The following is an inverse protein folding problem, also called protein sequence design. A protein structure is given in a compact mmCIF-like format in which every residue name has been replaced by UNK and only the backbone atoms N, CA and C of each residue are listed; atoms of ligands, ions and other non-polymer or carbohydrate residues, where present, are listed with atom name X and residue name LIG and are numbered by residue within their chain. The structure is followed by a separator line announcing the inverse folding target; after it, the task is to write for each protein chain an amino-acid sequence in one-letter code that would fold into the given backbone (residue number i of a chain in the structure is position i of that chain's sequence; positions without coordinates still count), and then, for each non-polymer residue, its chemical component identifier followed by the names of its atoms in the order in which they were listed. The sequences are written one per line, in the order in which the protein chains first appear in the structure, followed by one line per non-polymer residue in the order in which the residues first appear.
data_IF_527742241347
#
_entry.id   IF_527742241347
#
_cell.length_a   1.000
_cell.length_b   1.000
_cell.length_c   1.000
_cell.angle_alpha   90.00
_cell.angle_beta   90.00
_cell.angle_gamma   90.00
#
_symmetry.space_group_name_H-M   'P 1'
#
loop_
_entity.id
_entity.type
_entity.pdbx_description
1 polymer ?
#
# COMPACT_ATOMS: atom_id res chain seq x y z
N UNK A 1 4.73 4.23 -24.94
CA UNK A 1 3.59 4.97 -25.68
C UNK A 1 3.46 6.30 -26.01
N UNK A 2 3.48 7.34 -24.73
CA UNK A 2 3.11 8.75 -25.07
C UNK A 2 4.11 9.52 -25.90
N UNK A 3 5.51 9.04 -25.33
CA UNK A 3 6.46 9.59 -25.98
C UNK A 3 7.11 9.49 -27.33
N UNK A 4 6.43 8.15 -27.77
CA UNK A 4 6.84 7.70 -29.50
C UNK A 4 5.68 8.16 -29.93
N UNK A 5 4.34 8.42 -29.25
CA UNK A 5 2.85 8.76 -30.04
C UNK A 5 3.21 10.47 -30.24
N UNK A 6 4.33 11.10 -29.44
CA UNK A 6 4.41 12.44 -29.50
C UNK A 6 2.95 13.17 -28.97
N UNK A 7 2.32 12.47 -28.11
CA UNK A 7 1.22 12.63 -26.96
C UNK A 7 1.41 13.55 -26.09
N UNK A 8 1.03 14.35 -24.90
CA UNK A 8 0.84 14.94 -23.87
C UNK A 8 0.90 13.61 -22.47
N UNK A 9 1.69 13.78 -21.45
CA UNK A 9 1.06 12.19 -20.67
C UNK A 9 0.06 12.95 -19.85
N UNK A 10 -0.31 13.92 -20.00
CA UNK A 10 -1.58 14.43 -19.36
C UNK A 10 -2.93 14.19 -20.28
N UNK A 11 -3.32 14.36 -21.01
CA UNK A 11 -4.12 13.72 -22.27
C UNK A 11 -4.75 12.15 -22.01
N UNK A 12 -3.32 11.65 -22.01
CA UNK A 12 -3.38 9.73 -22.50
C UNK A 12 -3.93 9.59 -20.95
N UNK A 13 -3.22 10.04 -19.56
CA UNK A 13 -3.18 9.10 -18.24
C UNK A 13 -4.37 9.74 -17.52
N UNK A 14 -5.23 10.87 -18.20
CA UNK A 14 -6.03 11.84 -17.13
C UNK A 14 -7.21 11.00 -16.82
N UNK A 15 -7.19 9.54 -17.04
CA UNK A 15 -7.85 8.82 -16.66
C UNK A 15 -8.58 8.99 -15.12
N UNK A 16 -9.41 9.71 -14.46
CA UNK A 16 -9.88 9.77 -12.58
C UNK A 16 -9.16 8.87 -12.30
N UNK A 17 -8.19 8.42 -11.42
CA UNK A 17 -7.78 7.46 -11.02
C UNK A 17 -8.53 7.37 -9.59
N UNK A 18 -9.54 6.57 -8.97
CA UNK A 18 -9.86 6.11 -8.03
C UNK A 18 -8.71 6.07 -7.01
N UNK A 19 -8.48 6.56 -5.87
CA UNK A 19 -7.72 6.73 -4.97
C UNK A 19 -7.35 5.35 -4.41
N UNK A 20 -6.41 4.85 -4.50
CA UNK A 20 -6.44 3.36 -4.02
C UNK A 20 -6.69 3.05 -2.76
N UNK A 21 -7.53 1.81 -2.40
CA UNK A 21 -8.02 1.63 -1.38
C UNK A 21 -6.45 1.74 -0.35
N UNK A 22 -5.79 2.62 -0.06
CA UNK A 22 -4.66 3.16 1.06
C UNK A 22 -5.15 2.32 2.35
N UNK A 23 -6.31 2.25 2.72
CA UNK A 23 -7.13 2.30 4.10
C UNK A 23 -6.93 1.28 4.40
N UNK A 24 -7.16 0.02 3.46
CA UNK A 24 -7.12 -1.28 3.96
C UNK A 24 -6.04 -1.70 4.64
N UNK A 25 -4.89 -1.40 4.05
CA UNK A 25 -3.24 -1.77 4.37
C UNK A 25 -3.48 -0.98 5.78
N UNK A 26 -3.84 0.09 6.04
CA UNK A 26 -3.23 0.80 7.43
C UNK A 26 -4.36 0.25 8.65
N UNK A 27 -5.58 0.14 8.31
CA UNK A 27 -6.72 -0.77 9.48
C UNK A 27 -5.90 -1.66 9.95
N UNK A 28 -5.33 -2.73 8.46
CA UNK A 28 -4.49 -4.13 9.45
C UNK A 28 -3.60 -3.92 9.76
N UNK A 29 -2.72 -3.13 9.51
CA UNK A 29 -1.48 -2.69 10.26
C UNK A 29 -2.00 -2.43 11.81
N UNK A 30 -2.67 -0.98 12.22
CA UNK A 30 -3.13 -1.28 13.70
C UNK A 30 -3.96 -2.41 14.57
N UNK A 31 -4.96 -3.02 13.74
CA UNK A 31 -5.36 -4.13 14.27
C UNK A 31 -4.20 -5.22 14.50
N UNK A 32 -3.40 -5.52 13.67
CA UNK A 32 -2.05 -6.42 13.94
C UNK A 32 -1.47 -5.94 15.41
N UNK A 33 -1.31 -4.63 15.17
CA UNK A 33 -0.59 -3.35 16.22
C UNK A 33 -0.88 -3.86 17.66
N UNK A 34 -1.94 -3.87 18.03
CA UNK A 34 -2.72 -3.90 18.66
C UNK A 34 -3.45 -5.08 19.38
N UNK A 35 -3.68 -6.16 18.83
CA UNK A 35 -3.90 -7.34 18.75
C UNK A 35 -2.61 -8.27 19.45
N UNK A 36 -1.54 -7.34 18.83
CA UNK A 36 -0.04 -8.37 19.70
C UNK A 36 0.42 -7.47 21.06
N UNK A 37 -0.68 -6.60 21.82
CA UNK A 37 -0.03 -6.00 22.39
C UNK A 37 1.35 -4.69 22.41
N UNK A 38 1.12 -4.10 21.00
CA UNK A 38 2.71 -4.13 20.42
C UNK A 38 3.96 -4.44 20.45
N UNK A 39 3.59 -5.86 20.79
CA UNK A 39 5.12 -6.44 21.00
C UNK A 39 5.96 -6.81 19.33
N UNK A 40 5.20 -6.85 18.54
CA UNK A 40 5.66 -6.48 17.18
C UNK A 40 6.31 -5.08 16.57
N UNK A 41 7.25 -5.61 16.10
CA UNK A 41 7.92 -3.88 15.24
C UNK A 41 7.52 -4.42 13.54
N UNK A 42 7.87 -3.66 12.74
CA UNK A 42 7.50 -3.32 11.79
C UNK A 42 8.02 -5.07 10.43
N UNK A 43 9.19 -5.69 11.04
CA UNK A 43 9.46 -6.77 10.28
C UNK A 43 8.09 -7.75 10.32
N UNK A 44 7.43 -8.15 11.91
CA UNK A 44 7.29 -9.02 12.52
C UNK A 44 5.73 -8.82 11.85
N UNK A 45 5.41 -7.30 11.82
CA UNK A 45 3.99 -6.91 11.11
C UNK A 45 4.25 -6.74 9.75
N UNK A 46 4.54 -6.77 8.90
CA UNK A 46 5.14 -7.25 7.80
C UNK A 46 4.64 -8.63 7.28
N UNK A 47 5.31 -9.77 8.15
CA UNK A 47 5.10 -11.17 7.52
C UNK A 47 3.17 -11.56 8.06
N UNK A 48 3.29 -10.87 9.13
CA UNK A 48 1.40 -11.16 9.09
C UNK A 48 0.31 -10.43 8.26
N UNK A 49 0.50 -9.46 7.57
CA UNK A 49 0.26 -9.11 6.60
C UNK A 49 0.47 -9.89 5.05
N UNK A 50 1.61 -10.36 4.85
CA UNK A 50 1.47 -11.01 3.89
C UNK A 50 0.83 -12.05 4.26
N UNK A 51 1.03 -12.98 5.45
CA UNK A 51 -0.14 -13.69 5.36
C UNK A 51 -1.71 -13.84 5.44
N UNK A 52 -2.19 -12.74 5.31
CA UNK A 52 -3.39 -12.13 5.35
C UNK A 52 -3.54 -11.42 3.19
N UNK A 53 -2.48 -11.71 2.73
CA UNK A 53 -2.47 -11.59 1.59
C UNK A 53 -1.96 -9.86 1.32
N UNK A 54 -1.72 -9.39 2.32
CA UNK A 54 -1.41 -7.88 2.01
C UNK A 54 -0.15 -7.77 1.84
N UNK A 55 0.35 -6.91 0.35
CA UNK A 55 1.73 -6.85 0.45
C UNK A 55 2.21 -5.02 0.72
N UNK A 56 2.98 -5.12 1.58
CA UNK A 56 3.53 -3.77 1.82
C UNK A 56 4.94 -3.85 2.44
N UNK A 57 5.57 -2.71 2.34
CA UNK A 57 6.79 -2.33 2.41
C UNK A 57 7.30 -2.13 3.75
N UNK A 58 8.44 -1.81 4.12
CA UNK A 58 8.83 -2.09 5.81
C UNK A 58 8.37 -0.56 6.02
N UNK A 59 8.83 0.66 5.33
CA UNK A 59 9.00 2.30 4.93
C UNK A 59 7.13 2.53 4.66
N UNK A 60 6.40 1.74 4.37
CA UNK A 60 4.94 1.83 4.51
C UNK A 60 4.29 1.40 6.34
N UNK A 61 4.80 0.74 7.14
CA UNK A 61 4.69 0.46 7.97
C UNK A 61 5.11 1.38 9.08
N UNK A 62 6.43 1.82 9.32
CA UNK A 62 7.29 2.24 10.05
C UNK A 62 7.19 4.00 10.01
#
# INVERSE_FOLDING_TARGET
MCGVLQIARSTFYYEAKEPAKEDDATEAIVDIFHKNRKAYGTRKIKVKLHERGIVVSRRRIG
#
